data_IF_024814161341
#
_entry.id   IF_024814161341
#
_cell.length_a   1.000
_cell.length_b   1.000
_cell.length_c   1.000
_cell.angle_alpha   90.00
_cell.angle_beta   90.00
_cell.angle_gamma   90.00
#
_symmetry.space_group_name_H-M   'P 1'
#
loop_
_entity.id
_entity.type
_entity.pdbx_description
1 polymer ?
#
# COMPACT_ATOMS: atom_id res chain seq x y z
N UNK A 1 -28.27 -24.08 52.29
CA UNK A 1 -28.93 -23.44 51.24
C UNK A 1 -28.14 -21.87 50.12
N UNK A 2 -27.11 -23.13 49.29
CA UNK A 2 -25.87 -22.46 48.90
C UNK A 2 -25.47 -22.96 47.43
N UNK A 3 -26.22 -22.72 45.93
CA UNK A 3 -25.82 -23.18 45.09
C UNK A 3 -26.49 -23.28 43.90
N UNK A 4 -27.48 -21.67 43.82
CA UNK A 4 -28.41 -21.49 42.74
C UNK A 4 -27.92 -19.74 41.87
N UNK A 5 -26.77 -19.44 42.93
CA UNK A 5 -26.90 -18.09 42.28
C UNK A 5 -25.80 -18.07 41.27
N UNK A 6 -25.21 -18.72 40.37
CA UNK A 6 -24.61 -18.84 39.09
C UNK A 6 -25.25 -19.66 37.52
N UNK A 7 -26.19 -18.97 37.85
CA UNK A 7 -27.29 -20.01 36.65
C UNK A 7 -27.91 -18.27 35.70
N UNK A 8 -27.53 -16.96 36.36
CA UNK A 8 -28.14 -15.62 35.78
C UNK A 8 -27.34 -15.11 34.93
N UNK A 9 -25.51 -15.82 34.44
CA UNK A 9 -25.15 -15.27 33.20
C UNK A 9 -25.65 -15.49 31.95
N UNK A 10 -26.46 -16.21 31.51
CA UNK A 10 -26.77 -17.11 30.54
C UNK A 10 -28.00 -16.05 29.77
N UNK A 11 -28.17 -14.45 29.76
CA UNK A 11 -28.77 -13.90 28.94
C UNK A 11 -28.40 -12.62 28.48
N UNK A 12 -27.31 -12.97 28.15
CA UNK A 12 -26.82 -11.67 27.27
C UNK A 12 -26.67 -12.63 25.86
N UNK A 13 -26.35 -11.96 24.69
CA UNK A 13 -26.30 -12.71 23.65
C UNK A 13 -24.24 -12.83 23.30
N UNK A 14 -24.40 -14.12 23.06
CA UNK A 14 -22.57 -14.15 23.27
C UNK A 14 -21.67 -13.51 22.21
N UNK A 15 -21.59 -12.46 22.74
CA UNK A 15 -20.28 -11.45 22.26
C UNK A 15 -19.59 -12.03 21.23
N UNK A 16 -18.78 -11.85 19.83
CA UNK A 16 -18.04 -11.91 19.27
C UNK A 16 -16.60 -12.22 19.74
N UNK A 17 -15.76 -11.70 20.77
CA UNK A 17 -15.09 -11.82 21.85
C UNK A 17 -15.20 -13.16 22.57
N UNK A 18 -16.52 -13.18 22.71
CA UNK A 18 -16.75 -14.55 23.84
C UNK A 18 -17.25 -15.68 22.85
N UNK A 19 -17.10 -15.46 21.95
CA UNK A 19 -17.44 -16.77 20.78
C UNK A 19 -16.21 -17.10 20.24
N UNK A 20 -15.20 -15.79 19.92
CA UNK A 20 -13.94 -16.79 19.50
C UNK A 20 -13.16 -17.87 20.78
N UNK A 21 -13.41 -16.68 21.64
CA UNK A 21 -12.46 -17.62 22.85
C UNK A 21 -13.06 -18.91 23.26
N UNK A 22 -14.26 -19.00 23.57
CA UNK A 22 -15.09 -20.50 23.61
C UNK A 22 -14.27 -21.34 22.32
N UNK A 23 -14.88 -20.83 21.01
CA UNK A 23 -14.34 -21.59 20.14
C UNK A 23 -12.96 -21.83 19.95
N UNK A 24 -11.79 -21.19 20.82
CA UNK A 24 -10.22 -21.61 20.63
C UNK A 24 -10.33 -22.62 21.73
N UNK A 25 -10.57 -22.32 22.73
CA UNK A 25 -10.49 -23.15 24.39
C UNK A 25 -11.01 -24.28 23.60
N UNK A 26 -12.05 -24.18 22.53
CA UNK A 26 -12.70 -26.21 22.44
C UNK A 26 -11.80 -26.70 21.47
N UNK A 27 -10.96 -25.67 20.72
CA UNK A 27 -10.00 -26.33 19.39
C UNK A 27 -8.63 -26.57 20.25
N UNK A 28 -8.72 -26.06 21.65
CA UNK A 28 -7.25 -26.61 22.61
C UNK A 28 -6.32 -25.81 22.16
N UNK A 29 -6.58 -24.61 21.33
CA UNK A 29 -5.48 -23.91 20.56
C UNK A 29 -5.34 -22.81 22.17
N UNK A 30 -3.65 -22.58 21.96
CA UNK A 30 -2.78 -21.24 22.85
C UNK A 30 -3.45 -19.68 22.23
N UNK A 31 -3.66 -18.86 22.96
CA UNK A 31 -3.37 -17.29 21.70
C UNK A 31 -2.39 -17.11 21.19
N UNK A 32 -1.30 -17.07 21.18
CA UNK A 32 0.00 -17.57 20.70
C UNK A 32 -0.25 -18.55 19.39
N UNK A 33 -0.18 -19.70 18.81
CA UNK A 33 -0.82 -20.47 18.01
C UNK A 33 -1.84 -19.85 17.46
N UNK A 34 -2.95 -19.18 17.71
CA UNK A 34 -4.01 -17.66 16.75
C UNK A 34 -3.30 -17.07 16.27
N UNK A 35 -2.43 -16.31 17.23
CA UNK A 35 -1.72 -14.78 16.78
C UNK A 35 -1.02 -15.36 15.59
N UNK A 36 0.19 -16.56 15.59
CA UNK A 36 0.83 -17.47 14.82
C UNK A 36 0.47 -17.51 13.52
N UNK A 37 -0.92 -18.06 13.49
CA UNK A 37 -1.88 -18.65 12.38
C UNK A 37 -2.46 -17.66 11.73
N UNK A 38 -3.25 -15.95 12.48
CA UNK A 38 -3.78 -15.31 11.88
C UNK A 38 -2.31 -13.76 11.41
N UNK A 39 -1.49 -14.21 11.82
CA UNK A 39 -0.55 -13.00 11.75
C UNK A 39 -0.72 -11.93 12.13
N UNK A 40 -1.71 -12.03 13.58
CA UNK A 40 -2.28 -11.22 14.47
C UNK A 40 -1.46 -10.65 15.61
N UNK A 41 -0.59 -9.97 16.08
CA UNK A 41 -0.18 -9.81 17.28
C UNK A 41 -1.34 -10.34 18.89
N UNK A 42 -0.31 -11.02 19.41
CA UNK A 42 -1.01 -11.85 20.08
C UNK A 42 -2.00 -11.04 21.15
N UNK A 43 -1.26 -9.27 21.55
CA UNK A 43 -1.70 -8.36 22.52
C UNK A 43 -3.23 -7.97 21.80
N UNK A 44 -3.48 -8.72 20.23
CA UNK A 44 -4.62 -7.90 19.88
C UNK A 44 -5.72 -9.08 19.88
N UNK A 45 -5.54 -10.39 20.00
CA UNK A 45 -6.09 -11.33 20.36
C UNK A 45 -6.61 -11.67 21.30
N UNK A 46 -5.91 -10.70 22.85
CA UNK A 46 -6.50 -10.84 23.68
C UNK A 46 -7.52 -9.59 23.89
N UNK A 47 -6.93 -8.63 23.04
CA UNK A 47 -8.60 -7.60 23.23
C UNK A 47 -9.49 -7.92 22.43
N UNK A 48 -9.12 -8.71 21.29
CA UNK A 48 -10.56 -9.21 20.56
C UNK A 48 -11.23 -10.39 21.70
N UNK A 49 -10.77 -10.86 21.86
CA UNK A 49 -11.55 -11.92 23.35
C UNK A 49 -12.39 -11.37 24.45
N UNK A 50 -11.39 -10.05 25.13
CA UNK A 50 -12.07 -9.05 25.91
C UNK A 50 -12.77 -8.40 25.17
N UNK A 51 -13.23 -7.79 23.63
CA UNK A 51 -14.43 -7.26 23.19
C UNK A 51 -13.91 -6.04 23.52
N UNK A 52 -12.06 -5.94 23.44
CA UNK A 52 -11.60 -4.40 23.58
C UNK A 52 -11.14 -4.08 22.58
N UNK A 53 -12.26 -3.09 21.37
CA UNK A 53 -12.03 -3.04 20.15
C UNK A 53 -10.99 -2.11 19.92
N UNK A 54 -11.75 -1.21 21.46
CA UNK A 54 -10.74 0.25 21.11
C UNK A 54 -9.10 0.17 21.12
N UNK A 55 -8.94 -0.78 21.77
CA UNK A 55 -7.49 -1.38 21.96
C UNK A 55 -6.73 -1.88 20.77
N UNK A 56 -7.31 -1.62 19.60
CA UNK A 56 -6.86 -2.34 18.42
C UNK A 56 -6.50 -0.79 17.65
N UNK A 57 -5.26 -0.75 16.78
CA UNK A 57 -4.92 0.28 16.14
C UNK A 57 -5.87 1.10 15.26
N UNK A 58 -6.87 0.62 14.86
CA UNK A 58 -8.23 0.90 13.99
C UNK A 58 -9.15 0.01 14.07
N UNK A 59 -10.82 0.67 13.91
CA UNK A 59 -11.61 0.12 14.36
C UNK A 59 -12.06 -0.97 12.63
N UNK A 60 -11.55 -0.49 11.64
CA UNK A 60 -11.51 -1.30 10.42
C UNK A 60 -10.95 -2.52 10.80
N UNK A 61 -9.68 -2.60 11.68
CA UNK A 61 -8.49 -3.73 12.20
C UNK A 61 -9.46 -4.64 13.27
N UNK A 62 -10.41 -4.20 13.97
CA UNK A 62 -11.22 -4.81 14.89
C UNK A 62 -12.06 -5.92 13.74
N UNK A 63 -13.07 -5.64 12.84
CA UNK A 63 -13.86 -6.46 11.71
C UNK A 63 -12.33 -7.45 11.61
N UNK A 64 -11.39 -6.92 10.42
CA UNK A 64 -10.33 -7.72 9.48
C UNK A 64 -9.69 -8.83 10.85
N UNK A 65 -9.58 -8.75 11.84
CA UNK A 65 -8.64 -9.38 12.98
C UNK A 65 -9.29 -10.67 13.06
N UNK A 66 -10.87 -10.23 14.03
CA UNK A 66 -12.09 -10.78 14.52
C UNK A 66 -12.43 -12.14 13.06
N UNK A 67 -12.66 -11.63 12.37
CA UNK A 67 -12.87 -12.19 10.90
C UNK A 67 -11.44 -13.05 10.44
N UNK A 68 -10.23 -12.65 10.47
CA UNK A 68 -9.24 -13.72 10.22
C UNK A 68 -8.90 -14.79 11.22
N UNK A 69 -9.36 -14.79 12.56
CA UNK A 69 -9.53 -15.06 13.56
C UNK A 69 -10.85 -16.09 13.39
N UNK A 70 -11.83 -15.71 13.10
CA UNK A 70 -12.74 -17.00 12.73
C UNK A 70 -12.88 -17.60 12.18
N UNK A 71 -11.98 -17.49 10.76
CA UNK A 71 -11.61 -18.41 9.45
C UNK A 71 -10.62 -19.34 10.18
N UNK A 72 -9.51 -18.43 11.04
CA UNK A 72 -8.48 -20.07 11.42
C UNK A 72 -9.38 -21.14 12.33
N UNK A 73 -10.41 -20.97 13.27
CA UNK A 73 -10.98 -21.15 13.88
C UNK A 73 -12.09 -22.25 13.29
N UNK A 74 -12.22 -21.66 11.63
CA UNK A 74 -13.09 -22.86 11.07
C UNK A 74 -15.32 -22.21 11.52
N UNK A 75 -15.20 -20.96 11.83
CA UNK A 75 -16.50 -20.35 12.16
C UNK A 75 -16.91 -19.69 10.90
N UNK A 76 -18.17 -18.78 10.99
CA UNK A 76 -18.76 -18.00 9.92
C UNK A 76 -18.00 -16.79 10.34
N UNK A 77 -17.08 -16.94 9.44
CA UNK A 77 -16.75 -15.04 8.84
C UNK A 77 -17.70 -14.08 9.05
N UNK A 78 -18.82 -14.06 8.46
CA UNK A 78 -19.64 -13.27 7.98
C UNK A 78 -20.63 -12.38 9.49
N UNK A 79 -20.85 -13.97 10.21
CA UNK A 79 -21.50 -13.79 11.43
C UNK A 79 -20.81 -12.86 12.52
N UNK A 80 -19.34 -13.22 12.28
CA UNK A 80 -18.61 -12.99 13.27
C UNK A 80 -18.25 -11.01 13.10
N UNK A 81 -18.03 -10.82 11.76
CA UNK A 81 -17.28 -9.67 11.23
C UNK A 81 -18.81 -8.67 11.95
N UNK A 82 -20.37 -9.01 11.34
CA UNK A 82 -21.75 -8.76 12.07
C UNK A 82 -21.41 -7.80 13.34
N UNK A 83 -21.68 -9.24 13.99
CA UNK A 83 -20.90 -9.09 15.49
C UNK A 83 -20.49 -7.95 16.38
N UNK A 84 -19.10 -7.95 15.68
CA UNK A 84 -17.91 -6.57 15.42
C UNK A 84 -18.26 -5.76 15.69
N UNK A 85 -19.24 -5.79 14.54
CA UNK A 85 -19.69 -4.54 13.84
C UNK A 85 -20.83 -3.68 14.77
N UNK A 86 -21.99 -4.32 14.76
CA UNK A 86 -22.62 -3.94 15.77
C UNK A 86 -22.10 -3.57 17.28
N UNK A 87 -21.18 -4.36 17.76
CA UNK A 87 -20.35 -4.07 18.90
C UNK A 87 -19.68 -2.99 19.17
N UNK A 88 -19.17 -2.41 18.01
CA UNK A 88 -18.62 -1.28 17.72
C UNK A 88 -19.00 -0.13 17.51
N UNK A 89 -20.36 -0.20 16.78
CA UNK A 89 -21.37 0.81 16.59
C UNK A 89 -22.16 1.08 17.89
N UNK A 90 -22.22 -0.03 18.77
CA UNK A 90 -22.56 0.24 20.58
C UNK A 90 -21.80 1.15 21.40
N UNK A 91 -20.93 0.95 20.95
CA UNK A 91 -19.73 1.30 21.88
C UNK A 91 -18.92 2.36 20.98
N UNK A 92 -19.09 2.41 19.84
CA UNK A 92 -18.60 3.85 19.31
C UNK A 92 -19.57 5.27 18.77
N UNK A 93 -20.51 5.30 20.14
CA UNK A 93 -21.90 6.04 19.63
C UNK A 93 -20.96 7.73 19.85
N UNK A 94 -19.65 7.52 20.41
CA UNK A 94 -19.51 9.28 20.88
C UNK A 94 -18.90 9.81 19.92
N UNK A 95 -18.15 9.36 18.57
CA UNK A 95 -18.21 10.25 17.47
C UNK A 95 -18.90 9.93 16.28
N UNK A 96 -19.02 11.49 16.02
CA UNK A 96 -20.05 11.95 14.91
C UNK A 96 -19.89 11.42 14.04
N UNK A 97 -20.82 10.20 13.40
CA UNK A 97 -20.22 9.73 12.06
C UNK A 97 -20.31 11.13 11.13
N UNK A 98 -19.55 10.85 10.27
CA UNK A 98 -18.94 11.51 8.73
C UNK A 98 -20.23 11.84 8.25
N UNK A 99 -21.35 12.24 8.68
CA UNK A 99 -22.60 12.61 7.81
C UNK A 99 -22.23 13.11 6.23
N UNK A 100 -22.19 11.73 5.15
CA UNK A 100 -22.15 12.21 4.26
C UNK A 100 -22.69 13.53 4.00
N UNK A 101 -21.89 14.82 3.38
CA UNK A 101 -22.41 16.50 3.02
C UNK A 101 -22.73 16.12 1.84
N UNK A 102 -22.89 14.88 0.95
CA UNK A 102 -22.98 15.09 -0.84
C UNK A 102 -24.46 13.92 -0.72
N UNK A 103 -25.38 15.29 -1.18
CA UNK A 103 -26.46 15.26 -1.61
C UNK A 103 -26.41 15.14 -3.05
N UNK A 104 -26.96 13.85 -3.52
CA UNK A 104 -26.88 13.88 -5.32
C UNK A 104 -27.54 14.85 -6.04
N UNK A 105 -27.59 16.15 -6.00
CA UNK A 105 -28.32 16.98 -6.37
C UNK A 105 -28.16 18.66 -6.38
N UNK A 106 -26.96 18.79 -5.31
CA UNK A 106 -26.45 19.98 -5.03
C UNK A 106 -27.12 20.76 -6.36
N UNK A 107 -27.30 21.53 -6.86
CA UNK A 107 -26.80 23.07 -7.82
C UNK A 107 -26.34 23.77 -7.33
N UNK A 108 -25.78 24.01 -6.54
CA UNK A 108 -24.80 25.37 -5.85
C UNK A 108 -23.27 24.90 -6.04
N UNK A 109 -23.17 23.37 -6.27
CA UNK A 109 -22.23 22.66 -6.56
C UNK A 109 -21.46 22.21 -7.44
N UNK A 110 -22.43 22.31 -8.43
CA UNK A 110 -21.83 21.90 -10.25
C UNK A 110 -21.56 23.60 -10.71
N UNK A 111 -20.10 23.71 -11.45
CA UNK A 111 -19.72 24.86 -11.95
C UNK A 111 -21.00 24.96 -12.99
N UNK A 112 -21.19 26.28 -12.89
CA UNK A 112 -21.69 27.13 -13.78
C UNK A 112 -21.82 26.36 -15.39
N UNK A 113 -23.27 26.62 -15.86
CA UNK A 113 -22.69 26.34 -17.47
C UNK A 113 -21.95 27.17 -18.74
N UNK A 114 -22.07 28.61 -17.98
CA UNK A 114 -21.13 29.26 -18.74
C UNK A 114 -19.87 28.92 -18.55
N UNK A 115 -19.54 28.65 -17.04
CA UNK A 115 -17.86 28.14 -16.91
C UNK A 115 -17.30 26.97 -17.54
N UNK A 116 -18.37 25.89 -17.78
CA UNK A 116 -18.10 24.92 -18.36
C UNK A 116 -17.68 25.29 -19.85
N UNK A 117 -18.69 26.01 -21.06
CA UNK A 117 -18.39 26.88 -22.05
C UNK A 117 -16.59 28.03 -22.25
N UNK A 118 -16.24 28.20 -21.39
CA UNK A 118 -15.72 29.09 -20.93
C UNK A 118 -14.22 27.98 -21.29
N UNK A 119 -14.34 27.18 -20.09
CA UNK A 119 -13.04 25.95 -19.53
C UNK A 119 -13.04 25.27 -21.32
N UNK A 120 -14.02 24.96 -21.66
CA UNK A 120 -13.87 24.36 -23.31
C UNK A 120 -13.71 25.20 -24.67
N UNK A 121 -13.66 26.95 -24.00
CA UNK A 121 -12.76 27.90 -25.12
C UNK A 121 -11.61 27.72 -24.99
N UNK A 122 -11.39 27.82 -23.86
CA UNK A 122 -9.46 27.81 -23.05
C UNK A 122 -9.03 26.23 -23.39
N UNK A 123 -9.21 25.39 -23.77
CA UNK A 123 -9.06 23.91 -24.13
C UNK A 123 -8.54 24.16 -25.52
N UNK A 124 -9.71 24.44 -26.39
CA UNK A 124 -9.97 24.57 -27.87
C UNK A 124 -8.70 25.76 -27.89
N UNK A 125 -8.82 27.26 -27.79
CA UNK A 125 -7.60 27.91 -27.93
C UNK A 125 -6.32 27.63 -27.79
N UNK A 126 -6.09 26.34 -26.87
CA UNK A 126 -4.89 26.03 -25.89
C UNK A 126 -4.56 25.17 -27.08
N UNK A 127 -5.19 24.48 -27.94
CA UNK A 127 -4.65 22.77 -27.94
C UNK A 127 -4.39 23.72 -30.21
N UNK A 128 -5.37 24.73 -30.48
CA UNK A 128 -5.10 25.78 -31.47
C UNK A 128 -3.64 26.27 -31.37
N UNK A 129 -3.21 26.59 -30.32
CA UNK A 129 -1.59 27.42 -30.05
C UNK A 129 -0.81 26.16 -29.84
N UNK A 130 -1.24 24.77 -29.53
CA UNK A 130 -0.49 23.90 -29.36
C UNK A 130 0.11 23.18 -31.13
N UNK A 131 -0.88 23.29 -31.62
CA UNK A 131 -0.91 23.22 -33.36
C UNK A 131 -0.21 24.30 -34.22
N UNK A 132 -0.51 25.45 -33.96
CA UNK A 132 -0.01 26.52 -34.60
C UNK A 132 1.85 26.29 -33.95
N UNK A 133 2.49 26.19 -32.85
CA UNK A 133 3.54 26.39 -32.55
C UNK A 133 4.21 25.11 -33.15
N UNK A 134 3.68 24.14 -33.03
CA UNK A 134 4.22 22.79 -33.64
C UNK A 134 4.41 23.03 -35.30
N UNK A 135 3.00 23.12 -35.96
CA UNK A 135 3.89 23.67 -37.73
C UNK A 135 4.39 24.66 -37.54
N UNK A 136 4.43 25.90 -36.80
CA UNK A 136 5.88 26.31 -36.88
C UNK A 136 7.32 26.58 -36.87
N UNK A 137 7.21 25.88 -35.52
CA UNK A 137 9.22 24.92 -34.72
C UNK A 137 9.39 23.74 -35.55
N UNK A 138 8.39 22.64 -35.60
CA UNK A 138 8.42 21.56 -36.28
C UNK A 138 7.89 21.11 -38.16
N UNK A 139 8.14 22.23 -38.83
CA UNK A 139 8.17 22.06 -39.90
C UNK A 139 9.41 22.59 -40.64
N UNK A 140 10.62 21.85 -40.87
CA UNK A 140 11.69 21.76 -41.86
C UNK A 140 11.10 21.64 -43.10
N UNK A 141 10.68 23.05 -43.66
CA UNK A 141 10.89 22.54 -45.18
C UNK A 141 12.39 22.65 -45.70
N UNK A 142 12.51 20.90 -45.38
CA UNK A 142 13.77 20.00 -46.34
C UNK A 142 13.01 19.79 -47.59
N UNK A 143 12.89 20.49 -48.69
CA UNK A 143 12.83 20.32 -49.64
C UNK A 143 14.29 19.50 -50.10
N UNK A 144 14.27 18.51 -50.37
CA UNK A 144 15.15 17.22 -50.58
C UNK A 144 15.65 17.67 -52.31
N UNK A 145 17.02 17.84 -52.44
CA UNK A 145 17.18 17.79 -53.88
C UNK A 145 17.01 16.61 -53.95
N UNK A 146 16.57 16.76 -55.63
CA UNK A 146 16.32 15.13 -56.93
C UNK A 146 17.60 14.85 -56.71
N UNK A 147 17.58 13.57 -56.34
CA UNK A 147 18.94 12.62 -56.62
C UNK A 147 18.66 12.18 -57.62
N UNK A 148 18.03 12.86 -58.53
CA UNK A 148 17.63 12.13 -60.22
C UNK A 148 18.60 13.47 -61.18
N UNK A 149 19.66 14.04 -60.51
CA UNK A 149 20.41 15.10 -61.78
C UNK A 149 21.79 14.91 -61.42
N UNK A 150 22.28 13.53 -60.85
CA UNK A 150 24.17 12.94 -60.97
C UNK A 150 24.17 11.73 -61.65
N UNK A 151 23.09 11.14 -62.03
CA UNK A 151 23.36 9.92 -62.78
C UNK A 151 24.36 10.38 -64.25
N UNK A 152 25.29 11.15 -64.52
CA UNK A 152 25.61 11.44 -66.19
C UNK A 152 27.00 11.95 -65.66
N UNK A 153 27.91 10.88 -65.00
CA UNK A 153 29.64 11.20 -65.45
C UNK A 153 30.45 10.16 -64.43
N UNK A 154 30.66 8.26 -64.78
CA UNK A 154 31.09 7.36 -64.89
C UNK A 154 32.22 7.80 -65.93
N UNK A 155 33.64 8.48 -65.90
CA UNK A 155 34.45 8.31 -66.51
C UNK A 155 35.72 7.80 -65.60
N UNK A 156 36.47 6.56 -65.28
CA UNK A 156 37.63 6.73 -65.75
C UNK A 156 38.12 6.62 -64.64
N UNK A 157 38.46 5.26 -63.87
CA UNK A 157 39.71 4.96 -63.17
C UNK A 157 40.75 4.98 -63.97
N UNK A 158 42.10 5.20 -63.14
CA UNK A 158 42.95 4.08 -62.64
C UNK A 158 43.65 4.82 -60.78
N UNK A 159 43.70 4.14 -59.94
CA UNK A 159 44.87 4.12 -59.15
C UNK A 159 46.11 5.53 -59.22
N UNK A 160 45.84 5.65 -57.81
CA UNK A 160 46.97 5.95 -56.98
C UNK A 160 46.73 5.06 -55.30
N UNK A 161 47.14 5.06 -55.06
CA UNK A 161 47.41 4.18 -53.14
C UNK A 161 47.92 5.49 -52.88
N UNK A 162 47.30 5.24 -51.43
CA UNK A 162 48.05 5.28 -50.24
C UNK A 162 48.02 4.00 -49.17
N UNK A 163 49.44 3.82 -48.58
CA UNK A 163 49.34 3.26 -47.64
C UNK A 163 48.40 2.79 -46.65
N UNK A 164 48.58 1.75 -46.30
CA UNK A 164 48.03 0.58 -45.18
C UNK A 164 48.51 1.31 -44.13
N UNK A 165 47.41 2.01 -43.42
CA UNK A 165 47.34 2.32 -41.94
C UNK A 165 47.04 1.15 -41.27
N UNK A 166 47.67 0.48 -40.06
CA UNK A 166 47.78 -0.72 -39.88
C UNK A 166 46.01 0.13 -38.73
N UNK A 167 45.09 -0.04 -39.43
CA UNK A 167 44.02 -0.46 -37.84
C UNK A 167 44.04 -1.34 -37.08
N UNK A 168 44.47 -1.01 -35.84
CA UNK A 168 44.19 -2.13 -34.55
C UNK A 168 42.99 -2.06 -34.87
N UNK A 169 42.70 -3.43 -34.54
CA UNK A 169 41.33 -3.57 -34.28
C UNK A 169 40.77 -2.91 -33.02
N UNK A 170 39.70 -2.47 -33.35
CA UNK A 170 39.02 -1.59 -32.56
C UNK A 170 37.83 -2.72 -31.66
N UNK A 171 38.84 -2.89 -30.29
CA UNK A 171 37.87 -3.60 -29.07
C UNK A 171 37.44 -3.20 -28.83
N UNK A 172 35.86 -3.60 -28.94
CA UNK A 172 34.66 -3.42 -28.15
C UNK A 172 35.23 -3.45 -26.76
N UNK A 173 35.19 -2.30 -26.38
CA UNK A 173 35.57 -1.91 -24.60
C UNK A 173 34.53 -3.20 -23.66
N UNK A 174 35.04 -4.29 -23.55
CA UNK A 174 34.38 -5.51 -22.57
C UNK A 174 35.33 -4.97 -21.40
N UNK A 175 34.49 -3.96 -20.57
CA UNK A 175 34.72 -3.19 -19.14
C UNK A 175 33.80 -2.82 -18.10
N UNK A 176 34.10 -2.60 -17.56
CA UNK A 176 33.06 -2.69 -16.22
C UNK A 176 32.24 -1.59 -16.13
N UNK A 177 30.63 -1.81 -15.91
CA UNK A 177 29.58 -0.78 -16.32
C UNK A 177 29.99 0.04 -15.08
N UNK A 178 29.95 1.40 -14.92
CA UNK A 178 30.20 2.51 -13.57
C UNK A 178 29.12 3.38 -14.37
N UNK A 179 27.95 3.09 -13.00
CA UNK A 179 26.92 4.05 -12.84
C UNK A 179 27.29 5.58 -11.78
N UNK A 180 27.21 6.73 -12.88
CA UNK A 180 27.74 7.59 -12.17
C UNK A 180 26.53 8.62 -12.14
N UNK A 181 25.99 9.29 -10.57
CA UNK A 181 24.98 10.12 -10.53
C UNK A 181 25.25 11.99 -10.68
N UNK A 182 24.72 11.68 -11.98
CA UNK A 182 24.82 13.60 -12.47
C UNK A 182 23.98 14.78 -11.13
N UNK A 183 23.28 13.56 -10.51
CA UNK A 183 22.26 15.01 -9.85
C UNK A 183 22.61 14.73 -8.20
N UNK A 184 22.23 15.56 -7.15
CA UNK A 184 22.26 15.57 -5.79
C UNK A 184 21.61 14.33 -4.95
N UNK A 185 20.81 13.83 -5.52
CA UNK A 185 20.03 13.04 -5.30
C UNK A 185 19.50 11.95 -6.13
N UNK A 186 19.75 10.35 -6.34
CA UNK A 186 19.62 9.74 -7.28
C UNK A 186 19.41 8.43 -6.79
N UNK A 187 17.69 7.44 -6.84
CA UNK A 187 18.05 6.35 -6.02
C UNK A 187 18.37 5.93 -7.16
N UNK A 188 18.89 4.42 -6.94
CA UNK A 188 19.61 3.24 -7.87
C UNK A 188 18.86 1.86 -6.92
N UNK A 189 18.44 1.02 -7.83
CA UNK A 189 17.93 0.09 -7.66
C UNK A 189 18.54 -1.26 -8.61
N UNK A 190 19.55 -2.01 -8.42
CA UNK A 190 19.99 -2.70 -9.25
C UNK A 190 19.78 -4.29 -8.66
N UNK A 191 19.43 -5.04 -9.92
CA UNK A 191 19.14 -6.49 -9.19
C UNK A 191 19.53 -7.72 -10.02
N UNK A 192 19.91 -8.64 -10.28
CA UNK A 192 20.26 -9.59 -10.90
C UNK A 192 19.34 -10.24 -11.73
N UNK A 193 19.52 -11.14 -12.50
CA UNK A 193 18.90 -12.09 -13.57
C UNK A 193 17.78 -12.79 -12.92
N UNK A 194 18.08 -13.27 -11.56
CA UNK A 194 17.26 -13.70 -10.92
C UNK A 194 16.13 -13.42 -9.98
N UNK A 195 16.51 -11.75 -9.62
CA UNK A 195 15.76 -10.47 -9.47
C UNK A 195 15.90 -10.07 -7.93
N UNK A 196 17.34 -10.86 -7.69
CA UNK A 196 17.96 -10.48 -5.96
C UNK A 196 18.66 -9.44 -6.33
N UNK A 197 18.52 -8.58 -5.62
CA UNK A 197 19.01 -7.23 -4.86
C UNK A 197 20.54 -7.22 -5.03
N UNK A 198 21.14 -6.61 -6.12
CA UNK A 198 22.62 -6.49 -5.70
C UNK A 198 22.85 -5.53 -5.41
N UNK A 199 22.53 -4.07 -5.22
CA UNK A 199 22.70 -2.72 -4.51
C UNK A 199 21.21 -2.23 -4.79
N UNK A 200 20.87 -0.83 -3.66
CA UNK A 200 20.12 0.20 -3.48
C UNK A 200 20.45 0.52 -2.56
N UNK A 201 20.50 2.08 -3.53
CA UNK A 201 20.84 3.50 -2.54
C UNK A 201 20.65 4.68 -3.12
N UNK A 202 20.70 5.54 -2.02
CA UNK A 202 20.46 6.94 -2.98
C UNK A 202 21.81 7.36 -3.08
N UNK A 203 22.45 7.62 -4.55
CA UNK A 203 23.80 8.18 -4.35
C UNK A 203 23.68 9.41 -4.46
N UNK A 204 24.77 10.44 -3.94
CA UNK A 204 25.01 12.08 -3.73
C UNK A 204 25.33 11.96 -4.92
N UNK A 205 25.38 13.23 -5.79
CA UNK A 205 25.96 14.02 -6.74
C UNK A 205 27.47 13.82 -7.06
N UNK A 206 27.83 13.01 -8.32
CA UNK A 206 29.48 12.42 -8.78
C UNK A 206 29.47 11.15 -7.38
N UNK A 207 28.72 10.13 -6.97
CA UNK A 207 29.09 9.43 -6.45
C UNK A 207 29.21 8.38 -7.80
N UNK A 208 29.59 7.09 -7.43
CA UNK A 208 29.54 6.20 -8.90
C UNK A 208 29.30 4.65 -7.66
N UNK A 209 28.86 3.92 -8.68
CA UNK A 209 28.62 2.60 -8.15
C UNK A 209 29.30 1.75 -9.63
N UNK A 210 29.62 0.53 -9.45
CA UNK A 210 30.38 -0.31 -10.54
C UNK A 210 29.33 -1.56 -10.07
N UNK A 211 29.18 -2.20 -11.24
CA UNK A 211 27.63 -3.37 -11.18
C UNK A 211 28.58 -4.66 -11.70
N UNK A 212 29.40 -5.41 -10.39
CA UNK A 212 29.41 -6.70 -10.36
C UNK A 212 29.59 -7.61 -12.06
N UNK A 213 30.10 -8.59 -12.50
CA UNK A 213 30.29 -9.25 -13.30
C UNK A 213 29.38 -8.52 -14.86
N UNK A 214 30.25 -7.54 -15.13
CA UNK A 214 29.61 -6.24 -16.17
C UNK A 214 28.49 -6.20 -16.64
N UNK A 215 27.46 -6.02 -15.33
CA UNK A 215 26.08 -6.22 -15.58
C UNK A 215 25.67 -7.52 -16.46
N UNK A 216 26.21 -8.11 -16.27
CA UNK A 216 25.67 -9.55 -17.32
C UNK A 216 24.38 -9.89 -16.52
N UNK A 217 23.21 -10.15 -17.24
CA UNK A 217 21.51 -10.26 -16.69
C UNK A 217 21.28 -8.98 -15.70
N UNK A 218 21.96 -8.05 -15.46
CA UNK A 218 21.89 -6.92 -14.04
C UNK A 218 20.81 -5.90 -14.77
N UNK A 219 20.07 -5.73 -13.73
CA UNK A 219 18.59 -4.79 -14.08
C UNK A 219 18.37 -3.51 -13.05
N UNK A 220 18.16 -2.23 -14.21
CA UNK A 220 18.58 -1.14 -13.31
C UNK A 220 17.07 -1.00 -12.81
N UNK A 221 16.68 -0.30 -12.18
CA UNK A 221 15.45 0.80 -11.71
C UNK A 221 15.53 2.03 -11.50
N UNK A 222 15.56 2.95 -12.20
CA UNK A 222 16.05 4.33 -11.06
C UNK A 222 14.75 5.72 -11.57
N UNK A 223 14.59 6.31 -11.07
CA UNK A 223 14.00 7.52 -11.05
C UNK A 223 14.47 8.74 -11.50
N UNK A 224 15.34 8.63 -11.96
CA UNK A 224 16.18 9.92 -12.41
C UNK A 224 16.84 9.83 -13.43
N UNK A 225 16.71 9.22 -14.94
CA UNK A 225 17.55 8.37 -15.60
C UNK A 225 17.92 9.47 -16.55
N UNK A 226 17.34 10.83 -16.86
CA UNK A 226 18.02 12.43 -16.72
C UNK A 226 18.91 12.49 -16.93
N UNK A 227 19.38 12.29 -15.65
CA UNK A 227 20.67 12.76 -14.77
C UNK A 227 21.58 11.49 -14.64
N UNK A 228 21.65 10.35 -14.57
CA UNK A 228 22.17 8.91 -14.56
C UNK A 228 23.38 9.10 -15.72
N UNK A 229 24.71 8.78 -15.70
CA UNK A 229 25.47 8.78 -16.35
C UNK A 229 26.14 7.38 -16.04
N UNK A 230 26.01 6.56 -17.79
CA UNK A 230 26.65 5.06 -17.66
C UNK A 230 28.06 5.52 -18.89
N UNK A 231 28.62 4.27 -17.80
CA UNK A 231 29.80 4.09 -18.47
C UNK A 231 30.24 2.62 -18.52
N UNK A 232 30.86 2.31 -19.94
CA UNK A 232 31.19 0.96 -20.11
C UNK A 232 32.66 0.86 -20.55
N UNK A 233 33.01 0.47 -19.89
CA UNK A 233 35.00 -0.10 -20.02
C UNK A 233 35.09 1.41 -20.21
N UNK A 234 35.32 2.31 -19.97
CA UNK A 234 35.77 4.13 -19.87
C UNK A 234 34.79 4.82 -20.95
N UNK A 235 33.83 4.01 -21.85
CA UNK A 235 33.04 5.08 -22.94
C UNK A 235 32.17 4.91 -22.34
N UNK A 236 31.55 6.40 -22.49
CA UNK A 236 29.68 6.86 -21.94
C UNK A 236 28.88 6.42 -22.90
N UNK A 237 27.71 6.01 -22.80
CA UNK A 237 26.60 5.89 -22.72
C UNK A 237 25.92 6.82 -23.27
N UNK A 238 25.04 6.77 -23.45
CA UNK A 238 23.67 7.74 -24.35
C UNK A 238 22.80 7.84 -22.83
N UNK A 239 21.87 8.89 -22.26
CA UNK A 239 20.89 8.70 -21.47
C UNK A 239 20.02 7.52 -21.46
N UNK A 240 19.41 7.17 -20.68
CA UNK A 240 18.54 6.17 -20.81
C UNK A 240 17.43 6.84 -20.94
N UNK A 241 16.73 8.57 -20.79
CA UNK A 241 15.51 9.29 -21.22
C UNK A 241 16.29 10.88 -20.70
N UNK A 242 15.47 11.61 -21.62
CA UNK A 242 15.75 13.12 -21.05
C UNK A 242 14.80 13.79 -20.21
N UNK A 243 14.04 12.82 -19.63
CA UNK A 243 12.73 12.59 -18.83
C UNK A 243 13.19 12.60 -17.28
N UNK A 244 12.64 13.53 -16.56
CA UNK A 244 12.73 12.72 -14.97
C UNK A 244 11.77 11.62 -14.81
N UNK A 245 11.64 10.45 -15.11
CA UNK A 245 10.74 9.56 -14.85
C UNK A 245 10.95 8.05 -14.03
N UNK A 246 10.09 7.54 -13.54
CA UNK A 246 10.83 6.16 -13.43
C UNK A 246 10.76 5.07 -14.30
N UNK A 247 12.02 4.44 -14.57
CA UNK A 247 11.88 3.96 -15.89
C UNK A 247 12.48 2.34 -14.50
N UNK A 248 12.32 1.12 -15.30
CA UNK A 248 12.70 -0.39 -14.47
C UNK A 248 12.91 -1.07 -15.53
N UNK A 249 13.62 -1.93 -15.35
CA UNK A 249 13.99 -3.66 -15.97
C UNK A 249 15.26 -3.03 -17.70
N UNK A 250 16.18 -2.02 -17.11
CA UNK A 250 16.97 -1.40 -18.02
C UNK A 250 18.11 -2.52 -17.81
N UNK A 251 18.40 -3.29 -19.55
CA UNK A 251 19.56 -3.92 -19.06
C UNK A 251 20.87 -3.31 -18.63
N UNK A 252 21.78 -3.28 -17.85
CA UNK A 252 23.15 -3.10 -17.59
C UNK A 252 24.27 -3.88 -18.30
N UNK A 253 23.43 -5.01 -19.28
CA UNK A 253 24.98 -6.00 -19.77
C UNK A 253 25.42 -4.59 -20.72
N UNK A 254 26.91 -5.19 -20.52
CA UNK A 254 27.77 -4.09 -21.58
C UNK A 254 27.46 -4.06 -22.84
N UNK A 255 26.85 -5.05 -23.27
CA UNK A 255 27.01 -5.09 -24.79
C UNK A 255 25.38 -4.67 -25.32
N UNK A 256 24.22 -4.73 -24.81
CA UNK A 256 22.93 -3.87 -24.46
C UNK A 256 23.24 -2.19 -24.64
N UNK A 257 23.96 -1.87 -23.47
CA UNK A 257 24.80 -0.09 -23.66
C UNK A 257 25.30 -0.47 -24.58
N UNK A 258 26.23 -0.79 -25.29
CA UNK A 258 26.62 -0.57 -26.21
C UNK A 258 26.02 -0.41 -27.68
N UNK A 259 25.23 -1.19 -27.94
CA UNK A 259 24.25 -1.39 -28.94
C UNK A 259 23.49 -0.48 -29.00
N UNK A 260 22.86 0.08 -27.99
CA UNK A 260 22.36 1.64 -27.32
C UNK A 260 23.31 3.11 -27.89
N UNK A 261 24.28 3.05 -27.71
CA UNK A 261 25.37 3.72 -28.00
C UNK A 261 25.44 3.99 -30.09
N UNK A 262 25.05 3.23 -30.34
CA UNK A 262 24.92 2.73 -31.99
C UNK A 262 26.51 1.87 -32.46
N UNK A 263 26.94 1.23 -31.55
CA UNK A 263 27.84 -0.21 -31.73
C UNK A 263 27.04 -1.10 -32.74
N UNK A 264 26.57 -0.98 -33.83
CA UNK A 264 25.88 -2.29 -34.42
C UNK A 264 26.86 -3.46 -34.61
N UNK A 265 26.60 -4.67 -33.02
CA UNK A 265 26.86 -5.85 -33.67
C UNK A 265 25.86 -6.57 -34.85
N UNK A 266 26.42 -7.36 -35.55
CA UNK A 266 25.85 -7.38 -36.78
C UNK A 266 24.29 -9.08 -36.39
N UNK A 267 23.30 -8.21 -37.60
CA UNK A 267 21.82 -9.07 -36.81
C UNK A 267 22.36 -10.52 -36.90
N UNK A 268 22.58 -11.44 -36.29
CA UNK A 268 22.83 -13.03 -36.51
C UNK A 268 20.84 -13.22 -36.25
N UNK A 269 20.19 -13.24 -37.40
CA UNK A 269 18.80 -14.33 -37.47
C UNK A 269 19.76 -15.53 -37.73
N UNK A 270 19.05 -16.21 -36.58
CA UNK A 270 19.07 -18.27 -36.61
C UNK A 270 17.87 -18.33 -36.57
N UNK A 271 17.07 -18.34 -37.30
CA UNK A 271 15.83 -19.30 -37.99
C UNK A 271 16.25 -20.85 -38.13
N UNK A 272 15.76 -21.89 -38.01
CA UNK A 272 15.95 -23.02 -38.77
C UNK A 272 14.58 -23.01 -39.19
N UNK A 273 14.16 -22.93 -40.52
CA UNK A 273 12.44 -23.66 -41.08
C UNK A 273 12.73 -25.27 -41.06
N UNK A 274 11.40 -25.79 -41.25
CA UNK A 274 10.70 -26.89 -41.80
C UNK A 274 11.75 -28.06 -41.64
N UNK A 275 10.97 -28.94 -40.42
CA UNK A 275 10.98 -30.40 -40.82
C UNK A 275 9.05 -30.66 -40.58
N UNK A 276 8.79 -31.13 -41.94
CA UNK A 276 7.58 -31.40 -42.15
C UNK A 276 6.99 -32.97 -42.44
N UNK A 277 6.24 -33.35 -41.43
CA UNK A 277 5.93 -34.39 -41.42
C UNK A 277 4.31 -35.18 -40.88
N UNK A 278 3.50 -34.34 -41.60
CA UNK A 278 2.18 -34.86 -41.97
C UNK A 278 0.96 -35.62 -40.75
N UNK A 279 -0.15 -34.86 -40.37
CA UNK A 279 -1.23 -35.61 -39.96
C UNK A 279 -1.31 -36.83 -39.75
N UNK A 280 -2.07 -37.23 -38.51
CA UNK A 280 -3.29 -37.74 -38.57
C UNK A 280 -4.24 -37.65 -37.37
N UNK A 281 -5.26 -36.83 -37.73
CA UNK A 281 -6.69 -37.41 -36.71
C UNK A 281 -6.61 -37.36 -35.62
N UNK A 282 -7.66 -36.43 -35.11
CA UNK A 282 -8.71 -36.40 -33.78
C UNK A 282 -9.52 -37.18 -34.37
N UNK A 283 -10.44 -38.41 -34.06
CA UNK A 283 -12.14 -37.66 -33.47
C UNK A 283 -12.47 -38.01 -31.98
N UNK A 284 -12.90 -37.13 -31.81
CA UNK A 284 -14.19 -37.16 -30.72
C UNK A 284 -14.09 -37.59 -29.01
N UNK A 285 -14.85 -36.74 -28.00
CA UNK A 285 -15.51 -37.41 -26.80
C UNK A 285 -16.33 -38.40 -26.61
N UNK A 286 -16.54 -39.79 -25.79
CA UNK A 286 -17.86 -40.32 -25.97
C UNK A 286 -17.88 -40.25 -24.28
N UNK A 287 -19.42 -40.36 -23.92
CA UNK A 287 -19.96 -39.79 -22.38
C UNK A 287 -20.00 -41.62 -21.42
N UNK A 288 -19.77 -41.53 -20.33
CA UNK A 288 -21.02 -41.99 -19.45
C UNK A 288 -20.64 -43.52 -19.05
N UNK A 289 -21.30 -44.02 -17.85
CA UNK A 289 -22.05 -43.43 -16.90
C UNK A 289 -21.51 -43.80 -15.13
N UNK A 290 -21.82 -43.09 -14.04
CA UNK A 290 -22.42 -43.93 -12.96
C UNK A 290 -23.98 -43.62 -12.81
N UNK A 291 -24.70 -44.80 -12.05
CA UNK A 291 -24.52 -45.40 -10.54
C UNK A 291 -25.38 -46.43 -10.25
N UNK A 292 -25.03 -46.87 -8.82
CA UNK A 292 -26.15 -48.07 -8.21
C UNK A 292 -25.26 -49.15 -8.15
N UNK A 293 -25.35 -50.09 -6.80
CA UNK A 293 -25.97 -49.51 -5.69
C UNK A 293 -25.59 -51.20 -5.03
N UNK A 294 -25.30 -50.68 -3.28
CA UNK A 294 -25.42 -51.88 -2.13
C UNK A 294 -25.63 -53.26 -2.07
N UNK A 295 -24.37 -53.09 -1.05
CA UNK A 295 -25.10 -54.05 0.29
C UNK A 295 -24.09 -54.86 0.68
N UNK A 296 -24.26 -54.98 2.09
CA UNK A 296 -23.97 -55.46 2.59
C UNK A 296 -23.06 -57.01 3.23
N UNK A 297 -21.99 -56.59 4.12
CA UNK A 297 -21.86 -58.07 4.94
C UNK A 297 -21.08 -57.62 6.00
N UNK A 298 -21.22 -56.97 7.37
CA UNK A 298 -20.37 -57.65 8.38
C UNK A 298 -20.79 -59.25 8.92
N UNK A 299 -19.85 -59.92 9.35
CA UNK A 299 -19.71 -60.25 10.87
C UNK A 299 -18.47 -60.53 11.54
N UNK A 300 -18.32 -59.78 12.70
CA UNK A 300 -17.69 -60.72 13.82
C UNK A 300 -15.90 -61.33 14.22
N UNK A 301 -15.24 -60.12 14.24
CA UNK A 301 -14.10 -61.63 15.97
C UNK A 301 -14.02 -60.53 16.98
N UNK A 302 -14.25 -61.18 18.45
CA UNK A 302 -14.18 -60.76 19.37
C UNK A 302 -12.94 -61.27 20.02
N UNK A 303 -12.75 -61.07 21.29
CA UNK A 303 -12.21 -59.77 22.01
C UNK A 303 -11.02 -60.17 23.04
N UNK A 304 -10.06 -59.48 23.37
CA UNK A 304 -8.78 -59.91 24.48
C UNK A 304 -8.67 -58.81 25.63
N UNK A 305 -8.97 -59.02 26.37
CA UNK A 305 -9.11 -58.29 28.02
C UNK A 305 -7.56 -57.74 28.45
N UNK A 306 -7.64 -57.33 29.26
CA UNK A 306 -6.64 -57.00 30.32
C UNK A 306 -5.56 -55.33 30.05
N UNK A 307 -5.26 -54.83 31.30
CA UNK A 307 -5.37 -54.19 32.12
C UNK A 307 -5.03 -53.14 32.70
N UNK A 308 -5.18 -52.46 33.94
CA UNK A 308 -5.31 -51.01 34.39
C UNK A 308 -4.15 -51.64 35.52
N UNK A 309 -3.28 -50.78 36.16
CA UNK A 309 -3.54 -50.37 37.33
C UNK A 309 -3.34 -48.41 37.67
N UNK A 310 -4.06 -47.81 38.77
CA UNK A 310 -3.33 -46.77 39.17
C UNK A 310 -3.56 -47.29 40.63
N UNK A 311 -3.02 -46.63 42.01
CA UNK A 311 -2.12 -45.83 42.30
C UNK A 311 -1.63 -45.73 43.98
N UNK A 312 -0.62 -45.52 44.07
CA UNK A 312 0.29 -45.14 45.69
C UNK A 312 0.99 -44.28 45.51
N UNK A 313 1.02 -42.60 46.33
CA UNK A 313 1.26 -42.24 47.47
C UNK A 313 2.37 -42.45 48.03
N UNK A 314 3.57 -41.92 48.60
CA UNK A 314 3.44 -41.10 49.20
C UNK A 314 4.40 -40.88 49.77
N UNK A 315 4.96 -39.52 50.61
CA UNK A 315 5.99 -38.85 51.26
C UNK A 315 7.19 -38.03 50.88
N UNK A 316 6.91 -36.17 50.63
CA UNK A 316 6.74 -35.72 52.04
C UNK A 316 8.75 -35.21 52.61
N UNK A 317 9.09 -34.74 52.74
CA UNK A 317 10.00 -33.03 53.48
C UNK A 317 10.18 -32.72 53.03
N UNK A 318 9.37 -31.51 52.89
CA UNK A 318 9.11 -29.86 53.75
C UNK A 318 11.08 -28.95 53.89
N UNK A 319 10.88 -27.56 53.91
CA UNK A 319 10.99 -26.96 54.07
C UNK A 319 11.68 -25.67 54.69
N UNK A 320 12.81 -24.51 53.84
CA UNK A 320 13.10 -23.79 55.40
C UNK A 320 12.50 -22.64 54.41
N UNK A 321 11.72 -21.08 54.54
CA UNK A 321 11.49 -20.11 54.53
C UNK A 321 12.52 -18.95 55.51
N UNK A 322 12.37 -17.94 55.60
CA UNK A 322 11.38 -16.62 56.32
C UNK A 322 13.05 -15.88 55.75
N UNK A 323 12.07 -14.50 55.36
CA UNK A 323 12.21 -12.90 55.49
C UNK A 323 13.15 -12.62 56.28
N UNK A 324 13.02 -10.61 56.40
CA UNK A 324 12.46 -9.92 56.87
C UNK A 324 12.60 -8.65 56.46
N UNK A 325 12.07 -7.55 55.90
CA UNK A 325 11.67 -6.24 56.35
C UNK A 325 12.99 -5.46 57.00
N UNK A 326 13.29 -4.47 56.48
CA UNK A 326 13.17 -3.23 56.67
C UNK A 326 13.60 -2.00 55.84
N UNK A 327 12.60 -1.33 55.34
CA UNK A 327 13.90 0.51 55.24
C UNK A 327 13.22 1.21 56.63
N UNK A 328 14.39 2.18 56.92
CA UNK A 328 14.39 3.39 56.86
C UNK A 328 15.45 4.56 56.29
N UNK A 329 15.39 5.79 56.17
CA UNK A 329 15.94 6.95 55.90
C UNK A 329 17.12 7.09 56.23
N UNK A 330 18.37 8.06 55.44
CA UNK A 330 18.52 9.42 55.88
C UNK A 330 19.39 9.99 54.54
N UNK A 331 19.37 11.15 54.93
CA UNK A 331 20.11 12.30 53.27
C UNK A 331 21.58 12.25 54.12
N UNK A 332 22.09 12.97 53.77
CA UNK A 332 22.44 14.01 52.37
C UNK A 332 23.79 14.89 51.86
N UNK A 333 23.51 15.25 51.21
CA UNK A 333 24.91 16.64 50.75
C UNK A 333 24.92 16.46 49.16
N UNK A 334 24.72 17.87 49.03
CA UNK A 334 25.55 19.18 47.91
C UNK A 334 24.14 19.66 47.21
N UNK A 335 24.64 21.31 47.52
CA UNK A 335 25.07 22.53 47.63
C UNK A 335 25.07 23.40 46.60
N UNK A 336 24.50 24.45 47.11
CA UNK A 336 24.59 25.71 46.24
C UNK A 336 23.56 26.44 46.22
N UNK A 337 22.51 27.31 47.00
CA UNK A 337 22.13 28.59 46.67
C UNK A 337 23.19 29.56 45.94
N UNK A 338 22.84 31.35 46.04
CA UNK A 338 21.40 31.60 45.97
C UNK A 338 21.25 33.26 45.30
N UNK A 339 20.37 33.34 45.15
CA UNK A 339 19.95 35.00 44.81
C UNK A 339 18.80 35.14 43.83
N UNK A 340 17.69 36.17 43.84
CA UNK A 340 17.58 37.36 44.86
C UNK A 340 16.23 37.29 44.48
N UNK A 341 15.45 37.60 45.19
CA UNK A 341 14.29 38.50 46.14
C UNK A 341 13.77 39.81 45.10
N UNK A 342 12.86 40.05 45.12
CA UNK A 342 11.96 41.77 45.40
C UNK A 342 10.41 41.12 45.06
N UNK A 343 9.73 41.53 46.39
CA UNK A 343 8.24 41.89 46.26
C UNK A 343 7.80 43.48 45.81
N UNK A 344 6.85 43.53 45.26
CA UNK A 344 6.15 44.96 45.51
C UNK A 344 4.71 44.95 44.20
N UNK A 345 3.50 44.18 44.58
CA UNK A 345 2.43 45.11 45.29
C UNK A 345 2.29 46.75 44.79
N UNK A 346 0.83 46.23 44.16
CA UNK A 346 -0.10 47.63 44.50
C UNK A 346 -1.13 47.81 43.19
N UNK A 347 -2.36 47.56 43.14
CA UNK A 347 -3.62 48.40 42.84
C UNK A 347 -3.44 49.64 42.52
N UNK A 348 -5.03 50.47 41.65
CA UNK A 348 -5.67 50.03 40.78
C UNK A 348 -5.60 51.43 40.16
N UNK A 349 -6.79 51.94 39.05
CA UNK A 349 -7.91 52.68 38.98
C UNK A 349 -8.03 53.59 37.54
N UNK A 350 -9.04 54.33 37.10
CA UNK A 350 -9.17 55.01 36.34
C UNK A 350 -9.57 55.38 35.17
N UNK A 351 -11.27 55.20 34.88
CA UNK A 351 -11.38 55.56 33.50
C UNK A 351 -11.54 57.59 33.42
N UNK A 352 -11.59 57.62 32.27
CA UNK A 352 -12.92 58.43 31.82
C UNK A 352 -13.27 57.73 30.29
N UNK A 353 -14.12 58.48 29.17
CA UNK A 353 -15.45 59.53 29.51
C UNK A 353 -16.23 58.86 28.09
N UNK A 354 -17.92 59.22 28.42
CA UNK A 354 -19.01 58.83 27.91
C UNK A 354 -19.80 59.92 26.93
N UNK A 355 -19.91 59.93 26.03
CA UNK A 355 -21.11 60.54 25.26
C UNK A 355 -22.08 60.18 24.20
N UNK A 356 -23.25 59.59 24.60
CA UNK A 356 -24.52 60.85 25.20
C UNK A 356 -24.96 60.45 23.29
N UNK A 357 -26.65 60.32 22.94
CA UNK A 357 -27.30 59.78 23.80
C UNK A 357 -28.86 59.02 22.68
N UNK A 358 -30.40 59.50 22.41
CA UNK A 358 -31.10 58.67 23.20
C UNK A 358 -32.32 57.78 22.90
N UNK A 359 -33.08 57.19 23.56
CA UNK A 359 -34.03 56.93 23.75
C UNK A 359 -35.34 56.20 22.19
N UNK A 360 -36.11 54.64 22.91
CA UNK A 360 -37.73 54.93 23.03
C UNK A 360 -37.50 53.64 23.46
N UNK A 361 -38.43 53.34 24.68
CA UNK A 361 -38.84 52.51 25.26
C UNK A 361 -40.30 51.99 24.35
N UNK A 362 -40.83 51.11 24.59
CA UNK A 362 -41.92 50.61 24.00
C UNK A 362 -42.87 49.02 23.48
N UNK A 363 -42.62 48.48 24.75
CA UNK A 363 -43.77 47.40 25.10
C UNK A 363 -44.80 46.60 24.11
N UNK A 364 -45.53 45.67 24.42
CA UNK A 364 -45.91 45.05 23.32
C UNK A 364 -47.74 44.46 23.44
N UNK A 365 -47.95 43.31 22.60
CA UNK A 365 -49.45 42.74 22.48
C UNK A 365 -50.76 43.63 22.10
N UNK A 366 -51.25 42.68 21.65
CA UNK A 366 -52.92 42.86 21.12
C UNK A 366 -53.27 41.92 19.93
N UNK A 367 -54.72 41.15 20.09
CA UNK A 367 -55.09 40.08 20.10
C UNK A 367 -56.02 39.68 18.29
N UNK A 368 -56.71 38.69 18.21
CA UNK A 368 -57.18 37.94 17.44
C UNK A 368 -58.35 39.01 17.39
N UNK A 369 -59.09 38.53 16.19
CA UNK A 369 -60.62 38.33 16.44
C UNK A 369 -61.25 37.10 15.72
N UNK A 370 -62.23 36.70 16.29
CA UNK A 370 -63.57 36.08 15.62
C UNK A 370 -64.95 36.55 16.01
N UNK A 371 -65.95 36.69 15.34
CA UNK A 371 -66.72 35.35 14.46
C UNK A 371 -67.35 36.01 13.17
N UNK A 372 -67.80 35.02 12.26
CA UNK A 372 -69.12 34.66 12.40
C UNK A 372 -69.28 34.17 10.99
N UNK A 373 -70.73 33.24 11.03
CA UNK A 373 -71.48 32.54 9.84
C UNK A 373 -71.22 31.18 9.21
N UNK A 374 -72.02 30.28 10.06
CA UNK A 374 -73.28 29.70 9.42
C UNK A 374 -73.44 28.30 8.66
N UNK A 375 -73.38 27.23 9.07
CA UNK A 375 -74.00 25.79 8.44
C UNK A 375 -74.82 26.04 7.24
N UNK A 376 -75.59 24.96 6.65
CA UNK A 376 -75.48 23.28 6.55
C UNK A 376 -75.35 22.82 4.85
N UNK A 377 -75.35 21.57 5.07
CA UNK A 377 -76.06 20.51 4.44
C UNK A 377 -75.18 18.87 4.62
N UNK A 378 -75.49 18.18 5.41
CA UNK A 378 -76.22 16.88 4.97
C UNK A 378 -75.89 16.09 3.87
N UNK A 379 -75.34 15.25 4.32
CA UNK A 379 -75.84 13.32 4.22
C UNK A 379 -75.38 12.37 4.82
N UNK A 380 -76.22 11.75 5.45
CA UNK A 380 -75.85 10.12 5.25
C UNK A 380 -74.73 9.63 6.24
#
# INVERSE_FOLDING_TARGET
MENVENQEQGLHPATAGQTLLAARKSAGLSRADIATRTKVAERHIIAIEEDRFEDLAARTYAVGFSRAYARALGLDEKHIAELVRVQLNEHGAERPAPQPSFEPGDPARVPSLRLAWVATGAIVLAIGLIVYFWSNFFSPEGELPSLLADDEASEAAPSAQPTTQVAQPSSVPTGPVVLTSGAERIWLKVTDAQGNQLFQKELAQGETYTVPNDGAGAQLRTARPDALKITVGGREIPQISDKPETVSGVSLAGADLLARAGVAAPAGQAAPAAGSSAQSAAPTPTPSPKPTSASLATPLVQPGVSEAPAPRTGVSVAPTARATRQAPATSPSAGASPRASASARSTPATAPTRSAAPATQGAPATPAPTPDAQAPDTQD
#
